data_IF_814322136738
#
_entry.id   IF_814322136738
#
_cell.length_a   1.000
_cell.length_b   1.000
_cell.length_c   1.000
_cell.angle_alpha   90.00
_cell.angle_beta   90.00
_cell.angle_gamma   90.00
#
_symmetry.space_group_name_H-M   'P 1'
#
loop_
_entity.id
_entity.type
_entity.pdbx_description
1 polymer ?
#
# COMPACT_ATOMS: atom_id res chain seq x y z
N UNK A 1 -8.55 -2.98 19.46
CA UNK A 1 -9.05 -2.71 17.96
C UNK A 1 -10.44 -2.97 18.08
N UNK A 2 -11.15 -3.61 18.97
CA UNK A 2 -12.67 -3.76 19.29
C UNK A 2 -13.11 -2.48 19.55
N UNK A 3 -12.54 -1.83 20.05
CA UNK A 3 -13.10 -0.60 20.38
C UNK A 3 -13.49 0.73 19.70
N UNK A 4 -12.39 0.09 18.08
CA UNK A 4 -12.50 1.45 16.58
C UNK A 4 -13.52 1.01 15.61
N UNK A 5 -13.48 -0.48 15.91
CA UNK A 5 -14.34 -1.47 14.75
C UNK A 5 -15.75 -0.90 14.72
N UNK A 6 -15.95 -0.19 15.87
CA UNK A 6 -17.85 0.26 15.73
C UNK A 6 -18.00 1.21 14.88
N UNK A 7 -16.63 2.03 14.87
CA UNK A 7 -16.63 3.51 14.57
C UNK A 7 -16.24 3.50 13.17
N UNK A 8 -15.34 2.95 12.51
CA UNK A 8 -15.06 2.31 11.21
C UNK A 8 -15.76 1.42 10.03
N UNK A 9 -16.69 2.66 9.49
CA UNK A 9 -17.79 2.22 8.52
C UNK A 9 -17.63 1.29 7.43
N UNK A 10 -15.99 1.41 7.02
CA UNK A 10 -15.75 1.06 6.18
C UNK A 10 -14.47 -0.10 5.93
N UNK A 11 -14.39 -0.92 5.77
CA UNK A 11 -13.15 -2.25 6.10
C UNK A 11 -11.87 -1.31 5.19
N UNK A 12 -11.90 -0.76 4.00
CA UNK A 12 -10.85 0.11 3.87
C UNK A 12 -10.01 0.22 5.23
N UNK A 13 -10.53 1.71 6.14
CA UNK A 13 -9.78 2.23 6.95
C UNK A 13 -9.68 1.14 8.38
N UNK A 14 -10.31 -0.17 8.53
CA UNK A 14 -10.31 -1.01 9.54
C UNK A 14 -8.92 -1.83 9.00
N UNK A 15 -8.30 -1.93 7.60
CA UNK A 15 -7.60 -2.87 7.09
C UNK A 15 -6.15 -1.91 7.32
N UNK A 16 -6.42 -0.40 7.30
CA UNK A 16 -5.06 0.82 7.78
C UNK A 16 -4.79 0.47 8.90
N UNK A 17 -5.69 0.26 10.13
CA UNK A 17 -5.26 -0.07 11.19
C UNK A 17 -4.93 -1.55 11.44
N UNK A 18 -5.43 -2.39 10.98
CA UNK A 18 -4.92 -3.78 10.72
C UNK A 18 -3.30 -3.67 10.19
N UNK A 19 -3.15 -3.40 9.07
CA UNK A 19 -2.01 -3.59 8.54
C UNK A 19 -0.48 -2.74 9.35
N UNK A 20 -0.92 -1.47 10.33
CA UNK A 20 -0.13 -1.28 11.22
C UNK A 20 0.07 -1.61 12.42
N UNK A 21 -0.70 -2.62 12.86
CA UNK A 21 -0.69 -3.26 14.15
C UNK A 21 0.50 -4.47 13.94
N UNK A 22 -0.21 -4.91 12.79
CA UNK A 22 0.42 -6.40 12.29
C UNK A 22 2.25 -6.12 12.24
N UNK A 23 2.56 -4.91 11.55
CA UNK A 23 3.72 -4.82 10.35
C UNK A 23 4.54 -4.29 11.95
N UNK A 24 4.20 -3.56 12.78
CA UNK A 24 4.13 -2.96 14.14
C UNK A 24 5.04 -4.20 14.96
N UNK A 25 3.72 -4.88 14.99
CA UNK A 25 3.95 -6.12 16.17
C UNK A 25 5.28 -7.27 15.74
N UNK A 26 5.35 -7.62 14.57
CA UNK A 26 5.91 -8.76 13.80
C UNK A 26 7.06 -8.06 12.47
N UNK A 27 6.82 -7.16 12.09
CA UNK A 27 7.70 -7.10 11.06
C UNK A 27 7.15 -7.49 9.73
N UNK A 28 8.14 -7.45 8.76
CA UNK A 28 7.89 -7.93 7.29
C UNK A 28 7.07 -7.42 6.29
N UNK A 29 6.35 -7.83 5.51
CA UNK A 29 5.79 -7.06 4.44
C UNK A 29 4.30 -7.05 4.41
N UNK A 30 3.30 -6.42 4.27
CA UNK A 30 1.75 -6.12 4.03
C UNK A 30 1.74 -6.40 2.43
N UNK A 31 0.70 -6.86 1.81
CA UNK A 31 0.36 -6.81 0.76
C UNK A 31 -1.26 -6.87 1.00
N UNK A 32 -1.52 -6.49 -0.21
CA UNK A 32 -3.16 -6.31 -0.17
C UNK A 32 -3.71 -7.05 -1.55
N UNK A 33 -4.42 -8.13 -0.99
CA UNK A 33 -4.68 -9.22 -1.97
C UNK A 33 -5.09 -9.38 -3.40
N UNK A 34 -5.26 -7.79 -3.46
CA UNK A 34 -5.03 -7.51 -4.88
C UNK A 34 -3.70 -6.76 -5.55
N UNK A 35 -2.56 -7.67 -5.20
CA UNK A 35 -1.48 -7.79 -5.70
C UNK A 35 -1.23 -8.51 -6.31
N UNK A 36 -0.49 -8.50 -7.38
CA UNK A 36 0.29 -9.76 -7.89
C UNK A 36 1.84 -9.67 -7.97
N UNK A 37 2.59 -10.49 -7.12
CA UNK A 37 4.11 -11.02 -7.05
C UNK A 37 4.28 -11.73 -7.82
N UNK A 38 5.18 -11.33 -9.62
CA UNK A 38 5.63 -12.05 -10.40
C UNK A 38 6.84 -12.42 -10.14
N UNK A 39 8.16 -12.32 -9.18
CA UNK A 39 9.29 -12.20 -8.98
C UNK A 39 9.46 -11.62 -7.62
N UNK A 40 10.34 -12.58 -6.89
CA UNK A 40 11.10 -12.39 -5.11
C UNK A 40 12.31 -11.04 -5.33
N UNK A 41 11.99 -10.00 -5.19
CA UNK A 41 13.03 -9.14 -4.99
C UNK A 41 13.50 -8.85 -3.96
N UNK A 42 14.98 -9.23 -2.93
CA UNK A 42 14.98 -8.84 -1.88
C UNK A 42 15.37 -7.12 -1.48
N UNK A 43 15.11 -6.42 -2.40
CA UNK A 43 15.04 -4.87 -2.48
C UNK A 43 13.87 -4.39 -1.99
N UNK A 44 12.83 -4.99 -1.91
CA UNK A 44 11.47 -4.99 -1.89
C UNK A 44 11.14 -5.84 -0.11
N UNK A 45 11.66 -6.57 -0.39
CA UNK A 45 11.12 -7.30 1.08
C UNK A 45 12.20 -7.48 2.43
N UNK A 46 13.48 -6.97 2.16
CA UNK A 46 14.28 -7.04 3.19
C UNK A 46 14.43 -5.42 3.16
N UNK A 47 13.99 -4.79 4.12
CA UNK A 47 14.13 -3.29 4.39
C UNK A 47 13.53 -3.29 5.65
N UNK A 48 14.13 -2.17 6.39
CA UNK A 48 13.90 -1.53 7.61
C UNK A 48 12.83 -0.63 7.42
N UNK A 49 11.78 -0.09 6.21
CA UNK A 49 11.23 0.26 5.50
C UNK A 49 10.84 0.62 4.13
N UNK A 50 9.95 0.28 3.72
CA UNK A 50 9.82 0.26 2.22
C UNK A 50 8.22 0.48 1.60
N UNK A 51 8.12 1.33 0.91
CA UNK A 51 7.05 1.70 -0.16
C UNK A 51 7.48 1.83 -1.33
N UNK A 52 6.03 2.12 -2.12
CA UNK A 52 6.00 2.04 -3.37
C UNK A 52 5.84 4.07 -3.64
N UNK A 53 7.23 4.98 -4.27
CA UNK A 53 6.57 6.28 -3.79
C UNK A 53 5.37 6.64 -4.74
N UNK A 54 4.91 7.83 -4.55
CA UNK A 54 3.89 8.45 -5.32
C UNK A 54 4.36 9.93 -6.28
N UNK A 55 4.48 9.67 -7.12
CA UNK A 55 5.21 10.82 -7.90
C UNK A 55 4.40 11.92 -8.20
N UNK A 56 4.96 12.66 -8.29
CA UNK A 56 4.20 14.50 -8.04
C UNK A 56 3.06 14.48 -7.53
N UNK A 57 2.93 14.10 -6.11
CA UNK A 57 1.98 14.20 -4.78
C UNK A 57 3.18 15.06 -3.96
N UNK A 58 2.67 15.73 -3.31
CA UNK A 58 3.57 16.05 -1.69
C UNK A 58 2.92 15.64 -0.73
N UNK A 59 1.27 15.60 -0.43
CA UNK A 59 0.61 14.73 0.39
C UNK A 59 0.96 13.77 0.48
N UNK A 60 0.96 12.66 -0.42
CA UNK A 60 1.08 11.42 -0.37
C UNK A 60 1.85 11.11 -0.88
N UNK A 61 3.29 10.48 0.44
CA UNK A 61 4.56 9.99 0.75
C UNK A 61 4.73 8.52 -0.47
N UNK A 62 3.33 7.83 -0.79
CA UNK A 62 3.31 6.21 -1.15
C UNK A 62 2.60 5.55 -1.07
N UNK A 63 2.04 4.41 -1.21
CA UNK A 63 1.12 3.37 -1.26
C UNK A 63 1.20 2.79 -0.16
N UNK A 64 0.14 2.60 0.33
CA UNK A 64 -0.27 1.56 1.38
C UNK A 64 -0.54 0.19 1.37
N UNK A 65 -0.81 -0.24 -0.03
CA UNK A 65 -1.42 -1.62 -0.47
C UNK A 65 0.13 -2.57 -0.06
N UNK A 66 1.51 -1.65 -0.34
CA UNK A 66 2.82 -2.92 -0.25
C UNK A 66 3.28 -1.99 0.56
N UNK A 67 3.75 -2.47 1.93
CA UNK A 67 4.66 -2.01 2.95
C UNK A 67 5.72 -2.95 3.27
N UNK A 68 6.72 -2.66 3.33
CA UNK A 68 7.94 -3.83 3.78
C UNK A 68 8.22 -2.74 5.53
N UNK A 69 8.74 -3.29 6.88
CA UNK A 69 9.47 -2.57 7.65
C UNK A 69 9.88 -3.59 8.65
N UNK A 70 11.16 -3.19 9.22
CA UNK A 70 11.16 -4.47 10.93
C UNK A 70 9.82 -3.87 11.95
N UNK A 71 10.43 -4.58 12.89
CA UNK A 71 9.45 -4.48 14.11
C UNK A 71 9.60 -3.11 14.64
N UNK A 72 8.81 -2.25 15.44
CA UNK A 72 8.30 -1.28 16.14
C UNK A 72 8.72 -0.31 14.91
N UNK A 73 9.10 -0.12 14.04
CA UNK A 73 9.06 1.05 13.06
C UNK A 73 8.40 2.42 13.51
N UNK A 74 9.07 3.17 13.64
CA UNK A 74 9.04 4.51 14.81
C UNK A 74 8.54 5.19 13.24
N UNK A 75 8.14 5.01 12.09
CA UNK A 75 7.38 5.55 10.91
C UNK A 75 5.81 5.36 11.05
N UNK A 76 5.91 3.75 11.32
CA UNK A 76 4.37 2.90 11.23
C UNK A 76 3.62 3.23 12.90
N UNK A 77 4.42 3.35 13.61
CA UNK A 77 3.75 3.76 15.24
C UNK A 77 3.43 4.77 15.15
N UNK A 78 4.09 5.61 14.46
CA UNK A 78 3.60 7.61 14.49
C UNK A 78 2.16 7.41 13.86
N UNK A 79 2.28 6.25 13.08
CA UNK A 79 0.83 6.65 11.84
C UNK A 79 0.37 6.40 12.67
N UNK A 80 0.27 4.74 13.42
CA UNK A 80 -0.34 3.70 14.11
C UNK A 80 -1.17 5.38 15.01
N UNK A 81 -0.66 5.56 15.87
CA UNK A 81 -0.67 6.60 17.17
C UNK A 81 -2.43 7.58 16.40
N UNK A 82 -1.62 8.17 15.46
CA UNK A 82 -2.22 9.56 14.85
C UNK A 82 -3.69 9.08 14.38
N UNK A 83 -3.49 7.66 13.77
CA UNK A 83 -5.09 7.37 13.28
C UNK A 83 -5.84 6.82 14.41
N UNK A 84 -5.30 6.76 15.90
CA UNK A 84 -6.08 6.18 16.87
C UNK A 84 -6.59 7.33 17.47
N UNK A 85 -5.69 8.56 17.50
CA UNK A 85 -6.14 9.55 17.95
C UNK A 85 -7.29 10.26 17.04
N UNK A 86 -7.00 10.37 15.91
CA UNK A 86 -8.24 10.46 14.71
C UNK A 86 -9.52 9.90 15.22
N UNK A 87 -9.28 8.79 14.91
CA UNK A 87 -10.81 7.89 15.43
C UNK A 87 -11.48 7.87 16.62
N UNK A 88 -10.54 8.55 17.63
CA UNK A 88 -10.73 8.61 18.98
C UNK A 88 -11.94 10.07 18.92
N UNK A 89 -11.34 11.04 18.30
CA UNK A 89 -11.90 12.45 18.31
C UNK A 89 -13.16 12.13 17.02
N UNK A 90 -12.89 11.93 16.21
CA UNK A 90 -13.68 12.34 14.73
C UNK A 90 -14.60 11.69 14.68
N UNK A 91 -16.00 12.20 14.58
CA UNK A 91 -17.04 10.80 14.39
C UNK A 91 -17.48 10.80 12.88
N UNK A 92 -17.07 11.10 12.00
CA UNK A 92 -16.91 11.14 10.37
C UNK A 92 -15.42 11.06 10.15
N UNK A 93 -15.52 10.67 9.02
CA UNK A 93 -13.91 10.67 8.03
C UNK A 93 -14.15 11.70 7.09
N UNK A 94 -13.06 12.61 7.68
CA UNK A 94 -13.14 13.97 6.68
C UNK A 94 -12.11 13.76 5.27
N UNK A 95 -11.38 12.77 5.18
CA UNK A 95 -10.86 12.67 3.87
C UNK A 95 -10.20 11.17 3.97
N UNK A 96 -10.76 10.75 2.56
CA UNK A 96 -10.58 9.48 2.22
C UNK A 96 -8.89 8.96 2.03
N UNK A 97 -8.18 9.74 1.90
CA UNK A 97 -6.86 9.25 2.48
C UNK A 97 -5.92 9.51 3.65
N UNK A 98 -6.91 9.60 4.75
CA UNK A 98 -6.11 10.32 5.96
C UNK A 98 -5.18 9.48 6.44
N UNK A 99 -5.36 7.97 6.34
CA UNK A 99 -4.11 7.19 6.23
C UNK A 99 -2.63 7.89 5.94
N UNK A 100 -2.74 8.28 4.15
CA UNK A 100 -1.74 8.46 3.29
C UNK A 100 -1.15 10.15 4.08
N UNK A 101 -2.05 10.93 3.88
CA UNK A 101 -1.83 12.27 4.61
C UNK A 101 -1.19 11.98 6.31
N UNK A 102 -1.09 10.88 7.15
CA UNK A 102 -0.77 10.91 8.46
C UNK A 102 0.68 10.33 8.39
N UNK A 103 0.44 9.39 7.05
CA UNK A 103 1.58 8.39 6.94
C UNK A 103 2.53 9.26 6.44
N UNK A 104 2.55 10.25 5.69
CA UNK A 104 3.05 11.04 4.90
C UNK A 104 4.22 11.91 6.05
N UNK A 105 3.05 12.50 7.05
CA UNK A 105 3.60 13.46 7.99
C UNK A 105 4.47 12.78 8.90
N UNK A 106 4.26 11.62 9.04
CA UNK A 106 5.01 10.39 10.08
C UNK A 106 6.46 10.15 9.43
N UNK A 107 6.24 9.63 8.14
CA UNK A 107 7.74 9.45 7.11
C UNK A 107 8.51 10.98 7.29
N UNK A 108 7.61 12.10 6.70
CA UNK A 108 8.86 13.25 7.08
C UNK A 108 9.18 13.33 7.98
N UNK A 109 8.69 13.33 9.31
CA UNK A 109 8.93 13.38 10.99
C UNK A 109 10.38 12.33 11.20
N UNK A 110 10.79 11.45 10.16
CA UNK A 110 11.68 10.74 10.46
C UNK A 110 12.76 10.06 9.21
N UNK A 111 12.37 11.43 7.79
CA UNK A 111 12.98 11.32 6.30
C UNK A 111 14.22 11.24 7.23
N UNK A 112 15.41 11.78 8.01
CA UNK A 112 17.00 11.36 8.21
C UNK A 112 17.30 10.17 8.00
N UNK A 113 16.37 9.14 8.61
CA UNK A 113 16.81 8.09 9.29
C UNK A 113 16.74 6.80 7.87
N UNK A 114 15.75 7.11 7.03
CA UNK A 114 15.48 6.66 5.50
C UNK A 114 15.62 7.21 4.55
N UNK A 115 16.70 7.73 4.37
CA UNK A 115 17.31 8.29 3.37
C UNK A 115 17.98 7.58 2.35
N UNK A 116 18.54 6.11 2.79
CA UNK A 116 18.95 5.38 1.61
C UNK A 116 17.40 4.54 1.24
N UNK A 117 16.64 4.73 1.92
CA UNK A 117 15.61 3.83 1.03
C UNK A 117 15.35 3.58 -0.29
N UNK A 118 14.87 3.14 -0.96
CA UNK A 118 15.17 2.63 -2.32
C UNK A 118 13.86 3.44 -3.08
N UNK A 119 13.68 4.40 -3.75
CA UNK A 119 13.03 5.50 -4.58
C UNK A 119 12.18 4.93 -5.73
N UNK A 120 11.46 3.56 -5.34
CA UNK A 120 10.88 3.43 -6.63
C UNK A 120 9.25 4.28 -6.76
N UNK A 121 9.10 4.42 -7.97
CA UNK A 121 7.72 5.28 -8.61
C UNK A 121 6.70 3.85 -8.29
N UNK A 122 5.44 4.44 -7.95
CA UNK A 122 4.35 3.35 -8.00
C UNK A 122 3.59 3.39 -9.32
N UNK A 123 4.01 3.87 -10.76
CA UNK A 123 3.59 3.92 -11.63
C UNK A 123 3.79 3.38 -12.49
N UNK A 124 5.00 2.24 -12.52
CA UNK A 124 4.93 0.85 -13.67
C UNK A 124 4.41 -0.10 -12.71
N UNK A 125 4.25 -0.37 -11.66
CA UNK A 125 3.42 -1.08 -11.16
C UNK A 125 1.92 -0.73 -10.87
N UNK A 126 1.24 -0.08 -11.61
CA UNK A 126 0.16 0.20 -11.71
C UNK A 126 -0.56 -0.05 -13.56
N UNK A 127 0.98 -0.52 -14.35
CA UNK A 127 0.76 -0.51 -15.65
C UNK A 127 -0.33 -2.05 -15.89
N UNK A 128 -0.33 -2.66 -15.05
CA UNK A 128 -1.21 -3.99 -14.66
C UNK A 128 -2.67 -3.73 -14.47
N UNK A 129 -3.18 -2.80 -13.13
CA UNK A 129 -4.24 -1.89 -13.17
C UNK A 129 -4.76 -1.44 -14.38
N UNK A 130 -4.65 -0.25 -15.26
CA UNK A 130 -4.54 0.42 -15.95
C UNK A 130 -5.40 -1.13 -17.70
N UNK A 131 -3.80 -1.77 -17.56
CA UNK A 131 -4.60 -3.02 -19.17
C UNK A 131 -6.18 -3.94 -18.81
N UNK A 132 -5.85 -4.09 -16.94
CA UNK A 132 -7.13 -4.87 -16.90
C UNK A 132 -8.47 -3.96 -16.85
N UNK A 133 -8.36 -2.68 -17.26
CA UNK A 133 -9.66 -1.86 -17.42
C UNK A 133 -10.00 -1.51 -19.47
N UNK A 134 -8.88 -1.95 -19.87
CA UNK A 134 -8.86 -2.11 -21.74
C UNK A 134 -9.03 -3.76 -22.20
N UNK A 135 -9.16 -3.25 -23.77
CA UNK A 135 -9.43 -5.08 -24.18
C UNK A 135 -7.73 -5.59 -24.23
N UNK A 136 -7.85 -6.70 -23.75
CA UNK A 136 -6.86 -7.99 -23.84
C UNK A 136 -5.68 -7.21 -25.11
N UNK A 137 -4.59 -7.01 -24.56
CA UNK A 137 -3.64 -7.29 -25.42
C UNK A 137 -2.34 -8.02 -24.89
N UNK A 138 -1.85 -9.05 -25.44
CA UNK A 138 -1.23 -9.99 -24.70
C UNK A 138 0.59 -9.44 -24.84
N UNK A 139 1.14 -8.85 -26.37
CA UNK A 139 2.17 -8.50 -26.29
C UNK A 139 2.16 -7.21 -24.91
N UNK A 140 1.40 -6.28 -25.01
CA UNK A 140 1.36 -5.41 -23.74
C UNK A 140 1.50 -6.27 -22.16
N UNK A 141 0.70 -6.86 -22.29
CA UNK A 141 0.51 -8.01 -21.15
C UNK A 141 1.74 -8.04 -20.64
N UNK A 142 2.53 -9.28 -21.54
CA UNK A 142 3.74 -9.59 -21.38
C UNK A 142 4.86 -8.54 -21.33
N UNK A 143 5.20 -7.13 -21.93
CA UNK A 143 5.98 -6.60 -21.31
C UNK A 143 5.21 -5.83 -20.16
N UNK A 144 4.44 -5.90 -19.91
CA UNK A 144 4.31 -5.10 -18.19
C UNK A 144 4.17 -6.09 -16.94
N UNK A 145 4.46 -7.62 -17.22
CA UNK A 145 5.05 -8.58 -16.51
C UNK A 145 6.41 -8.44 -16.31
N UNK A 146 7.17 -8.31 -17.21
CA UNK A 146 8.81 -8.16 -17.76
C UNK A 146 9.19 -6.61 -16.73
N UNK A 147 8.37 -5.25 -16.98
CA UNK A 147 8.40 -4.12 -16.66
C UNK A 147 8.83 -3.86 -15.18
N UNK A 148 8.08 -4.86 -14.35
CA UNK A 148 7.82 -5.01 -12.70
C UNK A 148 7.75 -6.34 -12.29
N UNK A 149 7.79 -6.60 -10.82
CA UNK A 149 7.81 -7.80 -10.33
C UNK A 149 6.70 -7.56 -9.34
N UNK A 150 5.91 -6.63 -9.12
CA UNK A 150 5.22 -6.26 -8.44
C UNK A 150 3.91 -5.64 -9.49
N UNK A 151 2.42 -5.64 -9.44
CA UNK A 151 1.87 -5.50 -9.64
C UNK A 151 0.76 -5.19 -9.43
N UNK A 152 0.21 -3.77 -8.69
CA UNK A 152 -1.29 -3.58 -8.19
C UNK A 152 -2.44 -3.95 -9.34
N UNK A 153 -3.67 -4.73 -8.70
CA UNK A 153 -4.43 -5.37 -9.97
C UNK A 153 -5.84 -4.08 -9.29
N UNK A 154 -7.02 -4.41 -9.87
CA UNK A 154 -8.31 -3.85 -9.43
C UNK A 154 -9.30 -4.94 -8.87
N UNK A 155 -10.01 -4.43 -7.84
CA UNK A 155 -10.91 -5.55 -7.26
C UNK A 155 -12.00 -5.64 -8.60
N UNK A 156 -12.29 -4.77 -8.74
CA UNK A 156 -13.82 -4.85 -9.43
C UNK A 156 -13.96 -5.65 -11.03
N UNK A 157 -13.06 -5.80 -11.70
CA UNK A 157 -12.55 -6.69 -13.35
C UNK A 157 -11.61 -8.15 -13.10
N UNK A 158 -11.60 -8.45 -12.02
CA UNK A 158 -11.06 -9.49 -12.03
C UNK A 158 -11.60 -10.84 -11.99
N UNK A 159 -12.85 -11.09 -11.87
CA UNK A 159 -14.07 -12.23 -11.73
C UNK A 159 -14.33 -12.43 -13.31
N UNK A 160 -14.09 -11.47 -14.44
CA UNK A 160 -15.03 -11.63 -15.49
C UNK A 160 -13.67 -11.65 -16.55
N UNK A 161 -12.63 -11.10 -16.16
CA UNK A 161 -11.49 -11.16 -17.58
C UNK A 161 -10.86 -13.01 -17.55
N UNK A 162 -10.06 -12.86 -16.07
CA UNK A 162 -9.67 -14.24 -15.86
C UNK A 162 -10.48 -15.51 -16.31
N UNK A 163 -11.96 -15.49 -16.32
CA UNK A 163 -12.42 -16.72 -17.69
C UNK A 163 -12.41 -16.94 -18.87
N UNK A 164 -12.23 -15.86 -19.49
CA UNK A 164 -11.74 -15.81 -20.82
C UNK A 164 -10.46 -16.06 -21.22
N UNK A 165 -9.31 -15.85 -19.81
CA UNK A 165 -7.67 -16.64 -20.35
C UNK A 165 -7.54 -17.88 -20.34
N UNK A 166 -8.77 -18.57 -19.52
CA UNK A 166 -8.61 -20.18 -19.49
C UNK A 166 -9.37 -20.86 -20.37
N UNK A 167 -9.99 -20.17 -21.10
CA UNK A 167 -10.64 -21.01 -22.10
C UNK A 167 -9.43 -20.73 -23.43
#
# INVERSE_FOLDING_TARGET
MEKYQKKIIDNTHFSDLLRLELLIKYGGTWIDASVLVTKYNEIFFKKDLFFFRTVNDTEIAGSNWFITSEKENPVLKTTRDLLYEYWRKEKYLCHYFIFHLLFNYAYNKYISDYLQMPNFSNIPVHYMQKQLTYRFNSTLFTYILNEASIHKLTNTIFIYKFYYLIK
#
